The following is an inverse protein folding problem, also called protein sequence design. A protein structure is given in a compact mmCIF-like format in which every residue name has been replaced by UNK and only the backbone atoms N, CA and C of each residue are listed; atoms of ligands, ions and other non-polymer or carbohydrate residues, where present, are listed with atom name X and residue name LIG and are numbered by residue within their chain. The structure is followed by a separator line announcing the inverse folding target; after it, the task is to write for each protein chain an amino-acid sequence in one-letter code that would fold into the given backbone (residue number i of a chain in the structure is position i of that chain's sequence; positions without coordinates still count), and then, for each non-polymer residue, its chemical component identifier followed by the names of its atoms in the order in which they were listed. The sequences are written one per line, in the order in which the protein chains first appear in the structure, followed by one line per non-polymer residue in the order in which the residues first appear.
data_IF_845970644817
#
_entry.id   IF_845970644817
#
_cell.length_a   1.000
_cell.length_b   1.000
_cell.length_c   1.000
_cell.angle_alpha   90.00
_cell.angle_beta   90.00
_cell.angle_gamma   90.00
#
_symmetry.space_group_name_H-M   'P 1'
#
loop_
_entity.id
_entity.type
_entity.pdbx_description
1 polymer ?
#
# COMPACT_ATOMS: atom_id res chain seq x y z
N UNK A 1 7.58 -32.08 -42.40
CA UNK A 1 6.71 -31.87 -41.40
C UNK A 1 6.92 -32.23 -39.91
N UNK A 2 6.83 -33.50 -39.85
CA UNK A 2 7.49 -34.12 -38.53
C UNK A 2 8.60 -33.73 -37.63
N UNK A 3 9.95 -33.32 -38.37
CA UNK A 3 11.07 -32.94 -38.00
C UNK A 3 10.80 -31.01 -37.31
N UNK A 4 10.14 -30.98 -38.06
CA UNK A 4 9.54 -29.20 -37.52
C UNK A 4 8.51 -28.81 -36.48
N UNK A 5 7.82 -30.18 -36.01
CA UNK A 5 7.20 -30.47 -34.76
C UNK A 5 8.02 -30.46 -33.39
N UNK A 6 9.09 -31.42 -33.51
CA UNK A 6 9.88 -31.92 -33.09
C UNK A 6 10.88 -31.01 -32.41
N UNK A 7 11.33 -29.87 -33.37
CA UNK A 7 12.26 -28.64 -32.90
C UNK A 7 11.00 -27.63 -32.21
N UNK A 8 10.05 -27.14 -32.69
CA UNK A 8 9.27 -26.35 -32.31
C UNK A 8 8.65 -27.32 -30.51
N UNK A 9 8.52 -28.35 -30.08
CA UNK A 9 8.47 -29.60 -29.30
C UNK A 9 9.58 -29.02 -28.26
N UNK A 10 10.85 -29.17 -28.58
CA UNK A 10 11.82 -28.99 -27.99
C UNK A 10 12.06 -27.69 -27.38
N UNK A 11 12.15 -26.78 -28.25
CA UNK A 11 11.72 -25.37 -27.93
C UNK A 11 10.95 -24.97 -26.89
N UNK A 12 9.93 -25.55 -26.84
CA UNK A 12 8.31 -25.28 -25.99
C UNK A 12 9.04 -25.95 -24.34
N UNK A 13 9.67 -26.96 -24.85
CA UNK A 13 9.86 -27.87 -23.41
C UNK A 13 10.91 -26.97 -22.72
N UNK A 14 11.99 -26.54 -23.62
CA UNK A 14 13.20 -25.32 -23.12
C UNK A 14 12.69 -24.57 -22.83
N UNK A 15 11.58 -23.81 -22.89
CA UNK A 15 11.38 -22.40 -22.66
C UNK A 15 10.37 -22.98 -21.04
N UNK A 16 9.46 -23.67 -21.13
CA UNK A 16 9.25 -24.15 -19.54
C UNK A 16 9.94 -24.28 -18.72
N UNK A 17 10.63 -25.51 -19.10
CA UNK A 17 12.02 -25.28 -18.56
C UNK A 17 13.04 -24.29 -17.49
N UNK A 18 13.16 -23.20 -17.95
CA UNK A 18 13.63 -22.18 -17.72
C UNK A 18 12.67 -21.31 -16.85
N UNK A 19 11.43 -21.04 -17.62
CA UNK A 19 10.03 -20.59 -16.44
C UNK A 19 9.77 -21.31 -15.18
N UNK A 20 10.48 -22.79 -14.88
CA UNK A 20 10.23 -23.18 -14.25
C UNK A 20 11.39 -23.47 -13.13
N UNK A 21 12.76 -23.17 -14.08
CA UNK A 21 14.04 -23.37 -13.02
C UNK A 21 14.67 -22.17 -12.25
N UNK A 22 13.68 -21.51 -12.32
CA UNK A 22 14.15 -20.15 -11.34
C UNK A 22 13.68 -20.85 -9.49
N UNK A 23 15.00 -20.85 -9.24
CA UNK A 23 14.88 -21.30 -7.58
C UNK A 23 13.56 -20.93 -6.53
N UNK A 24 12.68 -22.35 -7.15
CA UNK A 24 11.53 -22.06 -6.39
C UNK A 24 11.90 -22.04 -4.71
N UNK A 25 11.48 -20.90 -3.98
CA UNK A 25 12.38 -20.71 -2.35
C UNK A 25 11.67 -21.95 -2.11
N UNK A 26 12.47 -23.18 -1.69
CA UNK A 26 12.31 -24.16 -0.91
C UNK A 26 11.88 -23.99 -0.08
N UNK A 27 10.47 -23.70 0.03
CA UNK A 27 9.80 -23.59 1.39
C UNK A 27 9.52 -24.81 2.47
N UNK A 28 10.07 -25.61 1.86
CA UNK A 28 9.78 -27.24 3.20
C UNK A 28 11.39 -27.06 4.07
N UNK A 29 12.10 -26.02 3.92
CA UNK A 29 13.80 -25.88 4.58
C UNK A 29 13.69 -23.81 4.95
N UNK A 30 13.15 -23.85 6.54
CA UNK A 30 13.14 -22.30 6.87
C UNK A 30 14.29 -22.15 6.30
N UNK A 31 14.62 -20.96 5.37
CA UNK A 31 15.48 -20.04 5.12
C UNK A 31 16.60 -19.91 6.63
N UNK A 32 17.69 -19.94 6.93
CA UNK A 32 18.64 -19.51 7.86
C UNK A 32 18.55 -18.76 7.60
N UNK A 33 17.75 -17.51 8.71
CA UNK A 33 18.13 -16.41 9.00
C UNK A 33 19.05 -16.32 10.02
N UNK A 34 20.22 -15.14 10.14
CA UNK A 34 20.74 -15.11 11.04
C UNK A 34 19.68 -13.92 12.84
N UNK A 35 19.83 -14.62 13.67
CA UNK A 35 19.00 -14.74 14.78
C UNK A 35 19.57 -12.56 14.92
N UNK A 36 21.16 -12.93 15.26
CA UNK A 36 21.55 -11.41 14.88
C UNK A 36 20.82 -10.41 13.84
N UNK A 37 20.50 -10.75 12.53
CA UNK A 37 20.33 -9.48 11.66
C UNK A 37 18.68 -9.47 12.37
N UNK A 38 17.87 -10.21 12.21
CA UNK A 38 16.46 -10.32 12.57
C UNK A 38 15.98 -9.24 13.98
N UNK A 39 17.50 -9.67 15.32
CA UNK A 39 17.12 -8.83 16.12
C UNK A 39 17.59 -7.02 15.68
N UNK A 40 18.31 -7.24 14.99
CA UNK A 40 18.54 -5.35 14.55
C UNK A 40 17.69 -5.15 13.45
N UNK A 41 16.72 -5.29 12.91
CA UNK A 41 15.87 -5.53 11.55
C UNK A 41 14.88 -4.74 12.76
N UNK A 42 14.24 -5.98 14.01
CA UNK A 42 13.25 -5.98 14.44
C UNK A 42 13.64 -4.13 15.39
N UNK A 43 14.47 -3.95 15.78
CA UNK A 43 15.24 -3.05 17.04
C UNK A 43 14.89 -1.35 15.71
N UNK A 44 15.54 -1.71 14.43
CA UNK A 44 14.73 -0.96 13.73
C UNK A 44 13.66 0.10 13.52
N UNK A 45 13.09 -1.25 12.89
CA UNK A 45 11.63 -1.17 12.76
C UNK A 45 10.82 -0.34 14.20
N UNK A 46 10.83 -1.19 15.18
CA UNK A 46 10.98 -0.55 16.05
C UNK A 46 10.97 0.70 16.95
N UNK A 47 12.45 1.30 16.54
CA UNK A 47 12.76 3.02 16.29
C UNK A 47 12.15 3.77 15.68
N UNK A 48 11.69 3.40 14.31
CA UNK A 48 11.49 4.08 13.32
C UNK A 48 9.81 4.29 13.63
N UNK A 49 9.10 3.38 14.18
CA UNK A 49 7.83 3.34 14.57
C UNK A 49 7.20 4.38 15.77
N UNK A 50 8.48 4.68 16.49
CA UNK A 50 8.64 5.83 17.87
C UNK A 50 9.03 7.20 17.20
N UNK A 51 9.34 7.26 16.02
CA UNK A 51 9.89 8.44 15.37
C UNK A 51 9.23 10.03 15.05
N UNK A 52 8.62 11.11 15.62
CA UNK A 52 8.31 11.87 15.53
C UNK A 52 7.79 12.22 13.50
N UNK A 53 8.63 12.24 13.21
CA UNK A 53 8.09 11.89 11.30
C UNK A 53 6.94 11.57 11.19
N UNK A 54 6.43 10.48 12.32
CA UNK A 54 5.59 9.51 11.41
C UNK A 54 4.21 10.31 11.51
N UNK A 55 3.22 9.90 10.56
CA UNK A 55 2.07 10.76 10.76
C UNK A 55 0.96 9.99 12.02
N UNK A 56 1.15 9.57 12.44
CA UNK A 56 0.47 8.94 13.67
C UNK A 56 0.76 9.56 14.49
N UNK A 57 2.44 9.87 15.07
CA UNK A 57 2.48 10.60 15.54
C UNK A 57 2.38 12.21 15.65
N UNK A 58 2.09 12.60 14.60
CA UNK A 58 1.89 14.00 14.18
C UNK A 58 0.34 13.79 14.40
N UNK A 59 -0.57 13.26 14.03
CA UNK A 59 -1.82 13.38 14.41
C UNK A 59 -1.99 13.55 15.40
N UNK A 60 -1.38 12.47 17.00
CA UNK A 60 -1.37 12.58 18.09
C UNK A 60 -1.08 13.59 19.28
N UNK A 61 -0.16 14.60 18.31
CA UNK A 61 0.44 15.97 18.80
C UNK A 61 -0.57 17.02 18.58
N UNK A 62 -1.09 17.00 17.18
CA UNK A 62 -2.15 18.08 16.82
C UNK A 62 -3.41 17.41 17.03
N UNK A 63 -3.59 16.28 17.88
CA UNK A 63 -4.97 16.42 18.67
C UNK A 63 -4.96 16.78 20.31
N UNK A 64 -3.82 16.64 21.01
CA UNK A 64 -3.35 17.17 21.90
C UNK A 64 -3.84 18.65 21.86
N UNK A 65 -2.50 19.84 20.91
CA UNK A 65 -2.46 21.00 21.01
C UNK A 65 -4.07 21.63 20.28
N UNK A 66 -4.46 20.47 19.77
CA UNK A 66 -5.96 21.03 18.80
C UNK A 66 -7.13 20.74 19.17
N UNK A 67 -7.37 19.79 20.21
CA UNK A 67 -8.47 18.99 21.11
C UNK A 67 -9.95 19.70 20.20
N UNK A 68 -9.95 20.72 20.63
CA UNK A 68 -11.53 21.07 20.38
C UNK A 68 -11.80 21.91 19.00
N UNK A 69 -10.44 22.35 18.07
CA UNK A 69 -10.46 23.02 16.77
C UNK A 69 -10.45 21.93 15.54
N UNK A 70 -10.00 20.87 15.34
CA UNK A 70 -9.57 20.13 14.45
C UNK A 70 -10.15 18.43 14.48
N UNK A 71 -10.92 18.15 13.78
CA UNK A 71 -11.12 16.64 14.04
C UNK A 71 -9.95 16.09 13.27
N UNK A 72 -9.46 14.98 14.32
CA UNK A 72 -8.11 14.67 13.62
C UNK A 72 -8.34 13.20 12.62
N UNK A 73 -10.06 13.01 12.33
CA UNK A 73 -10.62 11.68 11.35
C UNK A 73 -11.03 12.52 10.13
N UNK A 74 -10.71 13.79 10.42
CA UNK A 74 -11.21 14.69 8.52
C UNK A 74 -10.08 13.92 7.22
N UNK A 75 -10.19 13.65 6.59
CA UNK A 75 -9.89 13.22 5.17
C UNK A 75 -9.02 14.54 4.69
N UNK A 76 -8.30 14.57 4.48
CA UNK A 76 -6.95 15.58 3.83
C UNK A 76 -7.77 16.12 2.77
N UNK A 77 -7.83 15.27 1.79
CA UNK A 77 -8.34 15.21 0.43
C UNK A 77 -10.13 14.84 0.36
N UNK A 78 -11.16 15.06 -0.81
CA UNK A 78 -12.09 14.87 -0.95
C UNK A 78 -12.05 13.51 -2.38
N UNK A 79 -12.36 12.87 -1.95
CA UNK A 79 -13.11 11.91 -2.72
C UNK A 79 -13.86 11.49 -3.65
N UNK A 80 -13.89 10.35 -4.87
CA UNK A 80 -14.83 10.71 -6.10
C UNK A 80 -15.95 9.27 -5.09
N UNK A 81 -16.19 9.40 -3.75
CA UNK A 81 -16.92 8.37 -3.24
C UNK A 81 -17.44 8.89 -2.05
N UNK A 82 -17.58 10.20 -1.97
CA UNK A 82 -17.99 10.76 -0.46
C UNK A 82 -19.59 10.74 -0.68
N UNK A 83 -20.34 9.81 -0.69
CA UNK A 83 -21.77 9.88 -1.44
C UNK A 83 -22.32 10.22 0.47
N UNK A 84 -21.66 9.83 1.57
CA UNK A 84 -22.33 10.15 3.23
C UNK A 84 -22.13 11.17 3.44
N UNK A 85 -21.18 11.99 2.70
CA UNK A 85 -20.86 13.61 4.47
C UNK A 85 -21.81 14.79 3.20
N UNK A 86 -23.32 14.92 3.39
CA UNK A 86 -24.12 15.73 2.86
C UNK A 86 -23.58 17.07 3.29
N UNK A 87 -22.35 17.44 4.42
CA UNK A 87 -22.27 18.52 5.60
C UNK A 87 -21.22 19.05 4.05
N UNK A 88 -20.25 18.48 3.29
CA UNK A 88 -19.77 18.70 2.45
C UNK A 88 -20.03 19.54 1.01
N UNK A 89 -21.51 19.11 0.81
CA UNK A 89 -22.41 19.87 -0.16
C UNK A 89 -23.09 20.52 0.04
N UNK A 90 -23.17 21.19 1.22
CA UNK A 90 -24.36 22.19 1.98
C UNK A 90 -24.18 23.37 1.14
N UNK A 91 -22.59 23.91 0.96
CA UNK A 91 -22.01 25.34 0.72
C UNK A 91 -21.37 25.40 -0.99
N UNK A 92 -21.43 26.29 -1.23
CA UNK A 92 -21.02 26.66 -3.18
C UNK A 92 -19.48 27.30 -2.86
N UNK A 93 -19.12 26.83 -3.85
CA UNK A 93 -17.61 27.18 -4.03
C UNK A 93 -17.55 28.99 -3.40
N UNK A 94 -16.30 29.42 -2.89
CA UNK A 94 -15.44 28.37 -2.71
C UNK A 94 -14.75 27.24 -1.75
N UNK A 95 -16.12 27.44 -1.09
CA UNK A 95 -16.02 26.85 0.54
C UNK A 95 -16.41 25.27 0.46
N UNK A 96 -17.52 25.36 -0.38
CA UNK A 96 -18.17 23.70 -0.38
C UNK A 96 -17.86 23.20 -2.11
N UNK A 97 -18.79 21.98 -2.21
CA UNK A 97 -19.36 21.67 -3.79
C UNK A 97 -20.58 21.09 -4.26
N UNK A 98 -21.05 22.24 -3.54
CA UNK A 98 -22.94 21.84 -3.93
C UNK A 98 -23.15 21.87 -5.34
N UNK A 99 -22.72 22.88 -6.43
CA UNK A 99 -22.81 22.43 -8.03
C UNK A 99 -22.32 21.39 -8.45
N UNK A 100 -21.12 20.86 -7.99
CA UNK A 100 -19.95 19.63 -8.24
C UNK A 100 -20.57 18.60 -8.07
N UNK A 101 -21.56 17.76 -7.13
CA UNK A 101 -21.62 16.58 -6.73
C UNK A 101 -21.51 15.70 -7.76
N UNK A 102 -22.51 15.93 -8.63
CA UNK A 102 -22.13 14.74 -9.99
C UNK A 102 -20.46 14.68 -10.61
N UNK A 103 -19.58 15.37 -10.65
CA UNK A 103 -18.08 15.29 -10.68
C UNK A 103 -17.81 14.28 -9.38
N UNK A 104 -18.17 14.45 -8.71
CA UNK A 104 -17.88 13.74 -6.94
C UNK A 104 -18.22 12.49 -6.85
N UNK A 105 -19.58 11.62 -7.82
CA UNK A 105 -20.23 10.72 -7.86
C UNK A 105 -19.21 9.79 -9.02
#
# INVERSE_FOLDING_TARGET
RILALFVVGGCFLYILKLHFGLEECDRTKMPYVDLNRIRRAQQFASAALQEQCRPSYAKKEMGKLFAEKYSMDISPFVRKNMNEDGALFKYEPPFGFHKFFDKLK
#
